data_IF_230254390593
#
_entry.id   IF_230254390593
#
_cell.length_a   1.000
_cell.length_b   1.000
_cell.length_c   1.000
_cell.angle_alpha   90.00
_cell.angle_beta   90.00
_cell.angle_gamma   90.00
#
_symmetry.space_group_name_H-M   'P 1'
#
loop_
_entity.id
_entity.type
_entity.pdbx_description
1 polymer ?
#
# COMPACT_ATOMS: atom_id res chain seq x y z
N UNK A 1 -25.81 -102.53 -36.72
CA UNK A 1 -25.63 -100.90 -37.60
C UNK A 1 -25.34 -99.91 -36.27
N UNK A 2 -24.08 -99.43 -36.57
CA UNK A 2 -23.62 -98.26 -35.65
C UNK A 2 -23.80 -97.18 -36.07
N UNK A 3 -24.89 -95.99 -35.60
CA UNK A 3 -24.40 -94.73 -36.30
C UNK A 3 -23.51 -93.84 -35.59
N UNK A 4 -23.28 -93.13 -36.34
CA UNK A 4 -21.53 -92.10 -36.46
C UNK A 4 -22.61 -90.81 -35.99
N UNK A 5 -22.16 -90.43 -34.77
CA UNK A 5 -22.11 -88.77 -34.40
C UNK A 5 -20.72 -87.68 -35.21
N UNK A 6 -21.75 -87.16 -35.18
CA UNK A 6 -20.70 -85.65 -36.19
C UNK A 6 -20.88 -84.98 -35.10
N UNK A 7 -19.19 -84.39 -34.89
CA UNK A 7 -19.25 -83.31 -33.70
C UNK A 7 -18.86 -82.25 -34.17
N UNK A 8 -19.64 -81.19 -34.45
CA UNK A 8 -19.36 -79.74 -35.02
C UNK A 8 -18.77 -78.68 -33.82
N UNK A 9 -17.55 -78.32 -34.32
CA UNK A 9 -16.90 -77.90 -33.57
C UNK A 9 -16.71 -76.31 -33.51
N UNK A 10 -17.41 -75.51 -32.41
CA UNK A 10 -17.77 -74.09 -32.44
C UNK A 10 -16.32 -73.54 -32.37
N UNK A 11 -15.71 -72.70 -33.53
CA UNK A 11 -14.97 -71.92 -33.18
C UNK A 11 -14.90 -70.41 -32.51
N UNK A 12 -14.83 -70.10 -31.27
CA UNK A 12 -15.23 -68.90 -30.58
C UNK A 12 -13.84 -67.95 -31.14
N UNK A 13 -14.19 -66.99 -31.82
CA UNK A 13 -13.58 -66.01 -31.95
C UNK A 13 -13.43 -64.61 -31.27
N UNK A 14 -11.99 -64.66 -30.45
CA UNK A 14 -11.72 -63.69 -29.21
C UNK A 14 -11.54 -62.16 -30.29
N UNK A 15 -12.49 -61.15 -29.98
CA UNK A 15 -12.27 -60.30 -30.79
C UNK A 15 -11.78 -59.33 -29.50
N UNK A 16 -10.30 -59.51 -29.41
CA UNK A 16 -9.45 -58.51 -28.48
C UNK A 16 -9.97 -57.07 -29.14
N UNK A 17 -10.58 -56.36 -28.63
CA UNK A 17 -10.85 -54.76 -28.02
C UNK A 17 -9.78 -54.23 -28.02
N UNK A 18 -8.93 -53.43 -28.93
CA UNK A 18 -7.57 -52.77 -28.43
C UNK A 18 -8.31 -51.22 -27.88
N UNK A 19 -8.40 -51.18 -26.57
CA UNK A 19 -8.38 -50.04 -26.30
C UNK A 19 -7.53 -48.90 -26.43
N UNK A 20 -8.06 -47.78 -27.39
CA UNK A 20 -6.83 -46.70 -27.16
C UNK A 20 -7.09 -45.89 -25.92
N UNK A 21 -5.90 -46.44 -25.42
CA UNK A 21 -5.70 -45.30 -24.08
C UNK A 21 -5.81 -43.87 -24.49
N UNK A 22 -7.18 -42.91 -23.60
CA UNK A 22 -6.85 -41.28 -24.18
C UNK A 22 -5.22 -40.86 -23.91
N UNK A 23 -4.54 -40.13 -24.45
CA UNK A 23 -3.60 -39.81 -24.05
C UNK A 23 -3.84 -38.84 -22.32
N UNK A 24 -2.71 -39.40 -21.70
CA UNK A 24 -2.88 -38.54 -20.29
C UNK A 24 -2.65 -36.91 -20.75
N UNK A 25 -4.00 -36.48 -19.80
CA UNK A 25 -4.04 -34.47 -19.75
C UNK A 25 -2.90 -34.24 -19.67
N UNK A 26 -2.17 -33.50 -20.12
CA UNK A 26 -0.46 -32.65 -19.51
C UNK A 26 -0.92 -32.28 -18.45
N UNK A 27 -0.04 -32.33 -17.30
CA UNK A 27 -0.36 -31.79 -15.90
C UNK A 27 -0.82 -30.30 -16.72
N UNK A 28 -1.23 -29.35 -15.47
CA UNK A 28 -0.76 -28.00 -16.21
C UNK A 28 -0.24 -27.12 -15.48
N UNK A 29 0.54 -26.04 -16.30
CA UNK A 29 1.95 -25.65 -16.37
C UNK A 29 1.86 -24.63 -15.17
N UNK A 30 2.90 -25.21 -14.33
CA UNK A 30 2.74 -24.39 -13.29
C UNK A 30 3.29 -22.84 -13.42
N UNK A 31 2.43 -21.81 -13.30
CA UNK A 31 3.11 -20.13 -13.26
C UNK A 31 4.57 -19.99 -12.54
N UNK A 32 5.21 -19.02 -13.59
CA UNK A 32 6.65 -18.55 -12.79
C UNK A 32 6.33 -17.32 -11.84
N UNK A 33 7.34 -16.73 -10.85
CA UNK A 33 6.99 -15.51 -10.57
C UNK A 33 8.16 -14.86 -10.49
N UNK A 34 8.95 -13.58 -10.39
CA UNK A 34 9.98 -12.82 -9.97
C UNK A 34 9.79 -11.43 -9.79
N UNK A 35 10.39 -11.04 -8.88
CA UNK A 35 10.65 -9.63 -8.74
C UNK A 35 11.58 -9.27 -8.25
N UNK A 36 12.00 -7.57 -8.01
CA UNK A 36 13.34 -7.19 -7.10
C UNK A 36 13.42 -7.56 -6.14
N UNK A 37 14.11 -8.49 -5.75
CA UNK A 37 14.35 -8.88 -4.10
C UNK A 37 14.14 -7.60 -3.29
N UNK A 38 13.91 -5.99 -3.03
CA UNK A 38 14.12 -5.05 -2.16
C UNK A 38 13.57 -4.02 -3.36
N UNK A 39 12.71 -2.99 -3.04
CA UNK A 39 12.54 -0.93 -3.34
C UNK A 39 13.12 -0.63 -2.57
N UNK A 40 13.56 0.61 -3.05
CA UNK A 40 14.39 1.58 -1.75
C UNK A 40 12.75 2.34 -1.93
N UNK A 41 12.43 2.86 -0.41
CA UNK A 41 11.05 3.66 -0.41
C UNK A 41 9.75 3.07 -1.13
N UNK A 42 8.74 3.80 -0.91
CA UNK A 42 7.17 3.82 -1.21
C UNK A 42 7.07 3.85 -2.66
N UNK A 43 6.46 2.88 -3.23
CA UNK A 43 6.14 3.02 -4.94
C UNK A 43 6.31 1.65 -6.04
N UNK A 44 6.02 1.30 -6.81
CA UNK A 44 5.86 0.02 -7.65
C UNK A 44 6.62 -0.49 -7.92
N UNK A 45 6.83 -1.56 -7.88
CA UNK A 45 7.65 -2.92 -8.38
C UNK A 45 6.67 -3.07 -9.60
N UNK A 46 7.69 -4.16 -10.26
CA UNK A 46 7.40 -4.62 -11.88
C UNK A 46 7.57 -6.14 -11.09
N UNK A 47 6.84 -6.87 -11.00
CA UNK A 47 6.11 -8.12 -11.44
C UNK A 47 6.41 -9.02 -12.09
N UNK A 48 7.15 -10.05 -13.12
CA UNK A 48 7.19 -10.92 -14.22
C UNK A 48 7.16 -12.22 -13.68
N UNK A 49 6.93 -13.03 -14.92
CA UNK A 49 6.86 -14.24 -15.01
C UNK A 49 5.80 -14.99 -16.43
N UNK A 50 6.16 -16.20 -16.36
CA UNK A 50 5.24 -17.65 -17.30
C UNK A 50 4.28 -17.94 -16.88
N UNK A 51 3.17 -18.04 -17.93
CA UNK A 51 1.89 -18.88 -17.69
C UNK A 51 1.44 -19.16 -18.79
N UNK A 52 0.57 -20.02 -18.62
CA UNK A 52 0.33 -20.66 -20.04
C UNK A 52 -0.63 -19.90 -21.10
N UNK A 53 -0.43 -19.67 -22.26
CA UNK A 53 -0.66 -18.31 -23.22
C UNK A 53 -1.83 -18.33 -23.37
N UNK A 54 -2.34 -17.03 -22.73
CA UNK A 54 -3.35 -16.36 -23.06
C UNK A 54 -4.44 -16.95 -21.51
N UNK A 55 -3.62 -17.48 -20.64
CA UNK A 55 -4.51 -17.25 -19.04
C UNK A 55 -4.15 -16.49 -18.52
N UNK A 56 -5.67 -16.08 -18.01
CA UNK A 56 -5.67 -14.71 -16.61
C UNK A 56 -4.31 -15.46 -15.76
N UNK A 57 -3.47 -14.16 -15.35
CA UNK A 57 -2.26 -14.39 -14.51
C UNK A 57 -3.29 -12.99 -13.67
N UNK A 58 -3.33 -13.75 -11.99
CA UNK A 58 -4.07 -12.75 -10.45
C UNK A 58 -2.79 -13.12 -9.76
N UNK A 59 -2.66 -11.70 -9.46
CA UNK A 59 -1.70 -11.65 -7.63
C UNK A 59 -2.43 -11.61 -6.79
N UNK A 60 -1.47 -12.43 -6.08
CA UNK A 60 -1.64 -12.86 -4.26
C UNK A 60 -0.95 -11.90 -4.04
N UNK A 61 -1.44 -11.39 -2.68
CA UNK A 61 -0.40 -10.76 -1.77
C UNK A 61 -0.71 -10.92 -0.22
N UNK A 62 0.68 -10.83 0.37
CA UNK A 62 0.52 -10.74 1.93
C UNK A 62 1.57 -9.54 2.36
N UNK A 63 1.01 -8.83 3.22
CA UNK A 63 2.07 -7.89 4.02
C UNK A 63 3.01 -8.47 4.71
N UNK A 64 4.27 -8.76 4.65
CA UNK A 64 5.36 -9.48 5.96
C UNK A 64 5.05 -9.81 6.95
N UNK A 65 4.21 -8.56 7.63
CA UNK A 65 3.71 -8.90 9.06
C UNK A 65 2.46 -9.95 8.97
N UNK A 66 1.31 -9.89 8.20
CA UNK A 66 0.68 -10.97 8.40
C UNK A 66 1.01 -12.39 7.63
N UNK A 67 0.50 -13.68 7.29
CA UNK A 67 0.56 -14.86 7.23
C UNK A 67 -0.44 -15.18 5.93
N UNK A 68 -1.51 -14.46 5.69
CA UNK A 68 -2.81 -14.50 5.04
C UNK A 68 -2.40 -14.52 3.90
N UNK A 69 -2.84 -14.82 2.84
CA UNK A 69 -2.52 -13.73 1.05
C UNK A 69 -3.97 -13.86 0.75
N UNK A 70 -3.97 -12.99 0.09
CA UNK A 70 -5.45 -12.39 -0.57
C UNK A 70 -4.84 -12.27 -1.88
N UNK A 71 -6.33 -11.83 -3.01
CA UNK A 71 -5.99 -10.98 -4.29
C UNK A 71 -5.60 -10.07 -3.57
N UNK A 72 -4.54 -9.21 -4.77
CA UNK A 72 -3.95 -8.11 -4.27
C UNK A 72 -5.14 -7.20 -4.76
N UNK A 73 -5.11 -6.28 -4.29
CA UNK A 73 -6.67 -5.26 -4.86
C UNK A 73 -5.92 -3.94 -5.49
N UNK A 74 -6.50 -3.82 -6.88
CA UNK A 74 -6.07 -2.98 -8.18
C UNK A 74 -6.79 -1.30 -6.82
N UNK A 75 -6.02 -0.30 -6.13
CA UNK A 75 -7.12 0.67 -5.87
C UNK A 75 -6.87 1.58 -6.66
N UNK A 76 -6.29 1.17 -7.70
CA UNK A 76 -6.32 2.56 -8.95
C UNK A 76 -7.41 2.69 -10.20
N UNK A 77 -7.84 1.11 -10.61
CA UNK A 77 -8.74 0.76 -11.36
C UNK A 77 -9.92 -0.09 -10.86
N UNK A 78 -10.13 -0.36 -9.46
CA UNK A 78 -10.63 -1.06 -8.96
C UNK A 78 -10.54 -2.67 -9.01
N UNK A 79 -11.41 -3.70 -8.04
CA UNK A 79 -10.91 -4.93 -8.44
C UNK A 79 -9.79 -5.53 -7.71
N UNK A 80 -9.27 -5.85 -9.02
CA UNK A 80 -7.96 -7.39 -8.59
C UNK A 80 -7.05 -6.33 -9.67
N UNK A 81 -5.56 -6.71 -9.04
CA UNK A 81 -4.59 -6.67 -9.95
C UNK A 81 -4.25 -8.13 -10.48
N UNK A 82 -4.77 -8.39 -11.91
CA UNK A 82 -4.52 -8.94 -13.14
C UNK A 82 -3.97 -8.41 -14.49
N UNK A 83 -3.56 -10.14 -14.83
CA UNK A 83 -2.98 -9.23 -16.31
C UNK A 83 -3.18 -10.99 -17.34
N UNK A 84 -3.06 -10.20 -18.74
CA UNK A 84 -3.47 -12.11 -19.29
C UNK A 84 -2.06 -12.03 -20.19
N UNK A 85 -1.86 -13.27 -19.56
CA UNK A 85 -0.18 -14.06 -20.34
C UNK A 85 -0.63 -13.75 -22.07
N UNK A 86 0.75 -13.22 -22.63
CA UNK A 86 1.09 -12.75 -23.74
C UNK A 86 1.15 -14.71 -25.05
N UNK A 87 0.77 -14.14 -25.95
CA UNK A 87 1.10 -15.68 -26.80
C UNK A 87 2.35 -16.11 -25.99
N UNK A 88 3.35 -16.07 -26.05
CA UNK A 88 5.16 -16.78 -25.59
C UNK A 88 4.42 -16.98 -24.13
N UNK A 89 3.34 -17.03 -23.27
CA UNK A 89 3.36 -16.77 -22.52
C UNK A 89 3.69 -16.53 -20.89
N UNK A 90 4.44 -15.12 -21.16
CA UNK A 90 5.16 -14.12 -20.60
C UNK A 90 4.29 -13.14 -20.10
N UNK A 91 3.85 -12.73 -18.78
CA UNK A 91 3.71 -11.54 -18.07
C UNK A 91 4.36 -10.34 -17.20
N UNK A 92 3.33 -9.10 -17.08
CA UNK A 92 4.07 -8.48 -16.15
C UNK A 92 2.58 -7.14 -15.39
N UNK A 93 3.35 -7.36 -14.32
CA UNK A 93 2.39 -7.14 -13.42
C UNK A 93 2.89 -5.97 -12.28
N UNK A 94 2.25 -4.52 -12.66
CA UNK A 94 2.70 -3.61 -11.55
C UNK A 94 2.06 -3.77 -9.84
N UNK A 95 2.63 -3.50 -9.00
CA UNK A 95 1.84 -3.58 -7.66
C UNK A 95 2.90 -2.02 -6.98
N UNK A 96 2.07 -1.48 -6.04
CA UNK A 96 2.42 -0.14 -4.91
C UNK A 96 2.82 -1.04 -4.08
N UNK A 97 4.14 -0.69 -3.45
CA UNK A 97 4.84 -1.13 -2.42
C UNK A 97 5.26 -0.07 -1.39
N UNK A 98 4.75 -0.42 0.30
CA UNK A 98 4.87 0.70 1.15
C UNK A 98 5.82 -0.06 2.25
N UNK A 99 5.87 -1.25 2.21
CA UNK A 99 6.22 -2.32 3.18
C UNK A 99 7.25 -3.49 2.56
N UNK A 100 7.38 -4.89 3.58
CA UNK A 100 7.72 -5.76 2.96
C UNK A 100 6.41 -6.81 2.64
N UNK A 101 6.85 -7.05 1.28
CA UNK A 101 5.82 -8.11 1.03
C UNK A 101 6.07 -9.50 0.84
N UNK A 102 5.09 -10.67 0.61
CA UNK A 102 5.18 -11.48 0.22
C UNK A 102 3.92 -11.76 -1.21
N UNK A 103 4.60 -12.43 -2.21
CA UNK A 103 3.93 -12.72 -3.64
C UNK A 103 3.55 -14.09 -4.11
N UNK A 104 2.75 -14.49 -4.67
CA UNK A 104 2.54 -15.40 -5.53
C UNK A 104 1.25 -15.19 -6.61
N UNK A 105 1.54 -15.89 -7.59
CA UNK A 105 0.56 -15.36 -9.40
C UNK A 105 -0.37 -16.84 -9.05
N UNK A 106 -1.74 -16.52 -9.47
CA UNK A 106 -2.42 -17.82 -9.90
C UNK A 106 -2.80 -17.85 -11.50
N UNK A 107 -2.65 -19.25 -12.01
CA UNK A 107 -3.08 -18.61 -13.56
C UNK A 107 -3.86 -20.53 -13.82
N UNK A 108 -5.08 -20.18 -14.41
CA UNK A 108 -6.05 -21.20 -14.51
C UNK A 108 -5.98 -22.69 -13.65
N UNK A 109 -5.99 -21.59 -12.28
CA UNK A 109 -5.98 -22.16 -10.83
C UNK A 109 -4.97 -23.10 -9.64
N UNK A 110 -4.21 -23.03 -10.78
CA UNK A 110 -2.52 -23.32 -10.07
C UNK A 110 -1.90 -21.95 -9.77
N UNK A 111 -1.25 -22.10 -8.66
CA UNK A 111 -0.33 -20.98 -7.78
C UNK A 111 0.98 -21.44 -8.49
N UNK A 112 1.99 -20.53 -8.62
CA UNK A 112 3.07 -20.75 -8.56
C UNK A 112 4.21 -20.43 -6.94
N UNK A 113 5.30 -20.81 -7.04
CA UNK A 113 5.93 -20.40 -5.89
C UNK A 113 5.35 -19.27 -4.70
N UNK A 114 6.66 -19.18 -3.76
CA UNK A 114 6.19 -17.76 -3.99
C UNK A 114 7.24 -16.95 -3.26
N UNK A 115 7.46 -15.62 -3.32
CA UNK A 115 8.44 -14.63 -3.70
C UNK A 115 7.97 -13.35 -2.47
N UNK A 116 9.27 -13.11 -2.02
CA UNK A 116 9.45 -12.38 -0.48
C UNK A 116 9.97 -10.87 -1.52
N UNK A 117 9.45 -9.54 -1.60
CA UNK A 117 10.03 -8.44 -1.76
C UNK A 117 10.35 -7.41 -0.35
N UNK A 118 11.63 -6.90 -0.15
CA UNK A 118 12.01 -6.16 1.13
C UNK A 118 11.92 -4.99 0.96
N UNK A 119 11.94 -3.66 1.69
CA UNK A 119 11.78 -2.32 1.72
C UNK A 119 12.94 -2.12 2.44
N UNK A 120 13.76 -0.93 1.33
CA UNK A 120 14.70 -0.17 2.24
C UNK A 120 13.94 0.79 2.45
N UNK A 121 14.35 1.47 3.84
CA UNK A 121 14.09 2.67 4.33
C UNK A 121 14.49 3.49 3.42
N UNK A 122 14.09 4.90 3.29
CA UNK A 122 15.09 6.32 2.46
C UNK A 122 14.31 7.17 3.18
N UNK A 123 15.09 7.71 4.43
CA UNK A 123 15.48 8.83 4.92
C UNK A 123 15.84 10.07 4.55
N UNK A 124 14.68 11.15 4.57
CA UNK A 124 15.07 12.42 4.35
C UNK A 124 15.45 13.21 5.60
N UNK A 125 16.74 13.87 5.62
CA UNK A 125 16.69 15.08 7.14
C UNK A 125 16.88 15.91 6.76
N UNK A 126 16.46 17.34 7.84
CA UNK A 126 16.52 18.57 7.59
C UNK A 126 17.24 18.98 8.60
N UNK A 127 18.06 19.80 8.57
CA UNK A 127 18.77 20.49 9.88
C UNK A 127 19.12 21.95 9.96
N UNK A 128 18.40 22.54 10.99
CA UNK A 128 19.16 24.34 11.09
C UNK A 128 20.00 24.43 12.74
N UNK A 129 20.55 25.36 12.37
CA UNK A 129 21.33 25.86 13.03
C UNK A 129 21.22 27.14 14.13
N UNK A 130 21.03 26.85 14.95
CA UNK A 130 21.17 28.37 15.91
C UNK A 130 21.67 28.54 17.36
N UNK A 131 22.02 29.41 17.56
CA UNK A 131 22.77 29.85 18.80
C UNK A 131 23.49 28.54 19.54
N UNK A 132 24.48 27.77 18.58
CA UNK A 132 24.94 26.29 19.52
C UNK A 132 24.32 25.35 20.03
N UNK A 133 23.00 25.15 19.11
CA UNK A 133 21.82 24.29 19.06
C UNK A 133 21.79 23.85 17.38
N UNK A 134 21.39 22.69 17.24
CA UNK A 134 20.62 22.41 15.62
C UNK A 134 19.25 21.21 16.19
N UNK A 135 18.54 22.59 15.13
CA UNK A 135 16.92 21.44 15.17
C UNK A 135 17.28 20.77 14.06
N UNK A 136 16.82 19.23 14.11
CA UNK A 136 16.90 17.76 13.59
C UNK A 136 15.54 17.47 13.04
N UNK A 137 15.32 17.68 11.60
CA UNK A 137 13.99 16.26 11.75
C UNK A 137 13.98 15.42 10.68
N UNK A 138 13.73 14.79 10.67
CA UNK A 138 13.88 13.05 9.78
C UNK A 138 12.46 12.51 9.60
N UNK A 139 12.03 12.58 9.00
CA UNK A 139 11.42 11.47 8.05
C UNK A 139 11.55 10.61 7.27
N UNK A 140 10.69 9.32 7.50
CA UNK A 140 10.62 8.40 6.99
C UNK A 140 10.24 8.12 5.50
N UNK A 141 10.93 7.27 4.41
CA UNK A 141 9.88 6.46 3.60
C UNK A 141 10.49 5.35 3.28
N UNK A 142 9.47 4.31 3.46
CA UNK A 142 7.82 4.26 3.49
C UNK A 142 7.47 4.93 4.89
N UNK A 143 6.43 5.74 5.28
CA UNK A 143 5.86 6.25 6.57
C UNK A 143 5.25 5.39 7.63
N UNK A 144 5.90 4.67 8.45
CA UNK A 144 5.72 4.51 9.27
C UNK A 144 6.20 4.49 10.80
N UNK A 145 5.15 5.30 11.69
CA UNK A 145 5.79 5.12 12.83
C UNK A 145 6.80 4.19 14.03
N UNK A 146 7.30 4.81 14.79
CA UNK A 146 7.68 3.81 15.22
C UNK A 146 9.36 3.25 14.90
N UNK A 147 9.99 3.69 13.95
CA UNK A 147 11.05 3.40 13.71
C UNK A 147 12.00 3.96 14.28
N UNK A 148 12.86 3.02 14.62
CA UNK A 148 14.76 3.66 15.63
C UNK A 148 15.15 4.55 14.73
N UNK A 149 15.39 5.98 15.00
CA UNK A 149 16.34 6.57 14.28
C UNK A 149 17.57 6.52 15.01
N UNK A 150 18.35 6.86 14.32
CA UNK A 150 19.98 7.60 15.23
C UNK A 150 20.69 8.41 14.26
N UNK A 151 20.72 9.56 15.04
CA UNK A 151 21.37 11.02 14.42
C UNK A 151 22.90 10.88 14.82
N UNK A 152 23.60 10.78 13.77
CA UNK A 152 24.76 10.56 13.82
C UNK A 152 25.69 11.96 13.40
N UNK A 153 27.04 12.09 14.24
CA UNK A 153 27.93 13.11 14.05
C UNK A 153 29.16 12.69 13.56
N UNK A 154 29.81 12.97 12.27
CA UNK A 154 31.08 12.68 11.88
C UNK A 154 32.03 13.43 12.80
N UNK A 155 33.23 12.95 13.26
CA UNK A 155 34.59 13.81 13.71
C UNK A 155 35.92 13.04 13.49
N UNK A 156 36.20 13.57 12.64
CA UNK A 156 37.71 13.01 12.05
C UNK A 156 37.18 11.61 11.29
N UNK A 157 36.10 11.89 10.29
CA UNK A 157 35.87 10.42 9.45
C UNK A 157 35.06 9.72 10.45
N UNK A 158 35.17 9.46 11.57
CA UNK A 158 34.31 8.28 12.25
C UNK A 158 32.79 8.91 12.83
N UNK A 159 32.06 7.56 12.66
CA UNK A 159 30.46 8.63 12.92
C UNK A 159 30.10 7.75 14.59
N UNK A 160 29.54 8.75 15.41
CA UNK A 160 28.99 8.43 16.55
C UNK A 160 27.63 9.00 17.03
N UNK A 161 26.90 8.21 17.40
CA UNK A 161 25.27 8.40 17.88
C UNK A 161 25.56 9.96 18.83
N UNK A 162 24.83 10.85 18.58
CA UNK A 162 24.27 12.11 19.31
C UNK A 162 23.24 12.25 19.44
N UNK A 163 22.02 11.20 19.49
CA UNK A 163 20.74 11.46 19.97
C UNK A 163 20.04 10.61 18.59
N UNK A 164 18.69 10.29 19.30
CA UNK A 164 18.16 8.96 18.98
C UNK A 164 16.44 8.62 19.17
N UNK A 165 15.73 8.70 19.11
CA UNK A 165 14.18 8.00 18.90
C UNK A 165 13.66 7.13 18.24
N UNK A 166 12.66 7.43 18.05
CA UNK A 166 11.45 6.87 17.58
C UNK A 166 10.77 7.84 16.32
N UNK A 167 10.26 7.09 14.90
CA UNK A 167 9.54 8.10 14.25
C UNK A 167 7.73 7.82 14.60
N UNK A 168 7.13 9.07 14.45
CA UNK A 168 6.05 9.91 15.34
C UNK A 168 4.91 10.36 14.37
N UNK A 169 3.84 9.63 14.76
CA UNK A 169 2.30 10.42 13.74
C UNK A 169 2.78 9.66 12.57
N UNK A 170 1.31 10.43 11.47
CA UNK A 170 1.25 9.51 10.29
C UNK A 170 2.45 10.18 9.40
N UNK A 171 2.99 11.02 9.76
CA UNK A 171 3.92 11.70 8.32
C UNK A 171 5.38 10.62 8.89
N UNK A 172 5.39 10.24 10.34
CA UNK A 172 6.95 9.33 10.41
C UNK A 172 7.92 10.03 10.33
N UNK A 173 7.31 11.37 11.53
CA UNK A 173 8.94 12.22 12.12
C UNK A 173 9.45 12.25 13.02
N UNK A 174 10.77 12.21 13.07
CA UNK A 174 11.64 11.89 14.35
C UNK A 174 11.78 13.96 14.33
N UNK A 175 11.80 14.03 15.36
CA UNK A 175 12.48 16.03 15.68
C UNK A 175 13.26 15.82 16.67
N UNK A 176 14.44 16.04 17.25
CA UNK A 176 14.99 16.51 18.26
C UNK A 176 15.60 17.60 18.20
N UNK A 177 16.35 18.39 19.61
CA UNK A 177 17.27 19.81 19.35
C UNK A 177 18.51 19.47 19.87
N UNK A 178 19.69 19.50 19.12
CA UNK A 178 20.97 18.79 19.73
C UNK A 178 21.18 20.06 20.38
N UNK A 179 21.92 19.90 21.56
CA UNK A 179 22.72 21.13 22.23
C UNK A 179 24.49 21.07 22.53
N UNK A 180 24.86 22.21 22.73
CA UNK A 180 26.51 21.78 22.73
C UNK A 180 27.27 21.44 21.93
N UNK A 181 26.89 21.96 20.44
CA UNK A 181 27.43 20.99 18.99
C UNK A 181 28.79 21.69 18.70
N UNK A 182 29.11 23.09 20.04
CA UNK A 182 30.31 23.38 19.49
C UNK A 182 30.12 24.26 18.08
N UNK A 183 31.18 25.76 17.83
CA UNK A 183 31.17 26.29 17.12
C UNK A 183 31.92 25.59 16.02
N UNK A 184 32.00 25.91 14.28
CA UNK A 184 32.19 25.50 12.95
C UNK A 184 31.33 24.60 12.78
N UNK A 185 31.82 23.98 11.11
CA UNK A 185 31.05 23.26 10.63
C UNK A 185 31.39 22.09 11.36
N UNK A 186 29.73 21.52 11.18
CA UNK A 186 29.61 20.08 11.82
C UNK A 186 28.58 19.32 10.70
N UNK A 187 29.52 17.78 10.42
CA UNK A 187 28.49 16.84 9.49
C UNK A 187 27.70 16.23 10.17
N UNK A 188 26.69 15.49 9.71
CA UNK A 188 25.37 15.15 10.34
C UNK A 188 24.92 14.10 9.48
N UNK A 189 24.39 12.64 9.82
CA UNK A 189 23.46 12.10 9.05
C UNK A 189 22.37 10.79 9.95
N UNK A 190 21.60 10.65 9.55
CA UNK A 190 20.00 9.82 10.35
C UNK A 190 20.44 8.66 9.29
N UNK A 191 20.21 7.70 10.60
CA UNK A 191 20.05 6.26 10.43
C UNK A 191 18.70 5.50 11.00
N UNK A 192 18.28 5.27 10.52
CA UNK A 192 16.65 4.32 10.42
C UNK A 192 16.95 2.88 10.23
N UNK A 193 16.91 2.44 11.55
CA UNK A 193 17.02 0.80 11.54
C UNK A 193 16.18 0.00 10.82
N UNK A 194 16.48 -1.43 10.68
CA UNK A 194 15.74 -2.40 10.17
C UNK A 194 14.88 -2.45 10.87
N UNK A 195 13.58 -3.10 10.12
CA UNK A 195 12.74 -3.57 10.93
C UNK A 195 11.39 -4.92 9.93
N UNK A 196 12.60 -6.08 11.20
CA UNK A 196 12.76 -7.81 10.67
C UNK A 196 11.21 -7.78 10.01
N UNK A 197 10.43 -7.53 11.22
CA UNK A 197 8.88 -7.95 11.35
C UNK A 197 8.10 -7.22 9.93
N UNK A 198 8.67 -6.44 9.44
CA UNK A 198 8.05 -6.23 8.12
C UNK A 198 9.01 -6.14 7.06
N UNK A 199 9.83 -6.58 7.35
CA UNK A 199 10.77 -6.78 5.85
C UNK A 199 11.19 -5.44 5.58
N UNK A 200 11.84 -4.61 6.57
CA UNK A 200 12.01 -3.25 6.50
C UNK A 200 13.49 -3.35 6.23
N UNK A 201 13.95 -2.72 5.01
CA UNK A 201 16.10 -2.93 5.82
C UNK A 201 16.18 -1.39 6.34
N UNK A 202 17.21 -1.65 6.89
CA UNK A 202 18.19 0.05 7.71
C UNK A 202 18.14 0.88 5.82
N UNK A 203 18.25 2.11 6.50
CA UNK A 203 18.85 3.17 5.25
C UNK A 203 19.49 4.42 6.19
N UNK A 204 19.91 4.90 5.47
CA UNK A 204 20.51 6.20 5.60
C UNK A 204 20.58 7.28 4.76
N UNK A 205 20.54 8.96 5.45
CA UNK A 205 20.46 9.99 4.82
C UNK A 205 21.64 9.90 3.66
N UNK A 206 21.83 11.19 3.14
CA UNK A 206 23.07 11.32 2.72
C UNK A 206 23.86 12.23 3.66
N UNK A 207 24.91 12.44 3.62
CA UNK A 207 25.54 13.54 5.06
C UNK A 207 25.22 14.98 4.67
N UNK A 208 24.69 16.09 5.68
CA UNK A 208 24.52 17.16 5.95
C UNK A 208 25.47 18.16 6.73
N UNK A 209 26.17 18.87 5.70
CA UNK A 209 26.94 19.87 6.90
C UNK A 209 26.69 21.14 7.15
N UNK A 210 27.19 21.37 8.25
CA UNK A 210 26.15 22.77 8.70
C UNK A 210 26.81 23.53 9.25
N UNK A 211 26.92 25.05 9.16
CA UNK A 211 28.01 25.88 10.03
C UNK A 211 27.49 26.05 11.44
N UNK A 212 27.76 25.41 12.48
CA UNK A 212 27.36 26.18 14.07
C UNK A 212 28.18 26.98 14.77
N UNK A 213 27.00 28.53 14.89
CA UNK A 213 27.52 29.86 15.08
C UNK A 213 27.42 29.53 16.64
N UNK A 214 28.83 30.17 17.02
CA UNK A 214 28.69 31.16 18.59
C UNK A 214 27.51 32.30 18.58
N UNK A 215 26.53 31.98 19.84
CA UNK A 215 25.78 32.83 19.74
C UNK A 215 25.97 34.22 20.01
N UNK A 216 26.34 34.90 19.50
CA UNK A 216 26.62 36.62 19.78
C UNK A 216 26.77 37.49 18.79
N UNK A 217 25.92 38.25 19.14
CA UNK A 217 25.26 39.94 18.29
C UNK A 217 25.08 39.72 17.09
N UNK A 218 23.88 40.85 17.15
CA UNK A 218 23.61 41.63 16.33
C UNK A 218 23.67 41.69 14.65
N UNK A 219 23.43 41.29 13.81
CA UNK A 219 23.63 41.74 12.34
C UNK A 219 22.19 41.29 11.64
N UNK A 220 21.62 42.50 11.52
CA UNK A 220 20.08 42.35 10.83
C UNK A 220 20.57 41.68 9.51
N UNK A 221 20.03 40.43 9.90
CA UNK A 221 19.73 39.63 8.69
C UNK A 221 18.00 39.42 8.42
N UNK A 222 17.42 39.48 7.49
CA UNK A 222 15.48 38.72 7.39
C UNK A 222 15.66 37.60 7.93
N UNK A 223 14.85 37.71 9.35
CA UNK A 223 14.60 36.86 10.12
C UNK A 223 13.36 35.91 8.61
N UNK A 224 13.81 34.75 8.47
CA UNK A 224 12.21 33.93 7.62
C UNK A 224 11.54 33.72 9.14
N UNK A 225 10.72 34.54 9.50
CA UNK A 225 9.16 34.67 9.95
C UNK A 225 8.82 33.21 10.12
N UNK A 226 9.06 32.25 11.13
CA UNK A 226 8.53 31.07 11.20
C UNK A 226 7.31 31.18 11.04
N UNK A 227 6.10 31.12 10.39
CA UNK A 227 4.89 31.19 9.95
C UNK A 227 4.55 30.84 11.56
N UNK A 228 3.79 31.48 11.88
CA UNK A 228 3.13 31.33 13.46
C UNK A 228 2.38 30.27 13.23
N UNK A 229 2.20 29.28 13.79
CA UNK A 229 1.31 28.38 13.73
C UNK A 229 -0.32 28.74 13.35
N UNK A 230 -0.21 29.23 11.74
CA UNK A 230 -1.27 29.10 10.89
C UNK A 230 -2.31 28.68 11.32
N UNK A 231 -3.53 29.18 12.12
CA UNK A 231 -4.67 28.75 12.33
C UNK A 231 -4.95 27.55 11.37
N UNK A 232 -5.18 26.31 11.35
CA UNK A 232 -5.88 25.70 10.45
C UNK A 232 -6.53 26.70 9.57
N UNK A 233 -6.60 26.52 8.55
CA UNK A 233 -7.65 27.33 7.60
C UNK A 233 -8.94 26.55 7.84
N UNK A 234 -10.09 26.84 7.73
CA UNK A 234 -11.50 26.28 7.66
C UNK A 234 -11.51 25.68 6.04
N UNK A 235 -12.10 24.26 6.50
CA UNK A 235 -11.76 23.67 4.94
C UNK A 235 -12.99 24.28 4.52
N UNK A 236 -12.50 24.27 3.10
CA UNK A 236 -13.66 24.69 1.80
C UNK A 236 -14.46 23.94 1.26
N UNK A 237 -15.05 23.81 0.40
CA UNK A 237 -16.03 23.36 -0.71
C UNK A 237 -14.89 22.85 -1.38
N UNK A 238 -14.65 21.70 -1.81
CA UNK A 238 -13.81 21.16 -3.10
C UNK A 238 -12.05 21.26 -3.00
N UNK A 239 -11.62 21.23 -1.82
CA UNK A 239 -10.42 21.50 -0.70
C UNK A 239 -9.73 19.59 -0.91
N UNK A 240 -11.48 19.08 -0.41
CA UNK A 240 -11.25 17.57 -0.48
C UNK A 240 -12.20 16.99 -1.13
N UNK A 241 -12.09 16.03 -1.83
CA UNK A 241 -13.52 15.63 -2.99
C UNK A 241 -12.98 13.95 -2.60
N UNK A 242 -14.57 13.78 -3.34
CA UNK A 242 -14.21 11.86 -3.22
C UNK A 242 -13.55 12.24 -5.05
N UNK A 243 -12.72 11.57 -5.11
CA UNK A 243 -12.07 11.07 -6.62
C UNK A 243 -12.56 9.93 -6.93
N UNK A 244 -12.88 8.93 -6.36
CA UNK A 244 -13.42 7.75 -6.61
C UNK A 244 -14.32 6.91 -5.58
N UNK A 245 -15.04 6.42 -6.05
CA UNK A 245 -16.26 5.53 -4.84
C UNK A 245 -16.49 4.27 -6.01
N UNK A 246 -15.72 2.74 -5.30
CA UNK A 246 -15.93 1.84 -5.62
C UNK A 246 -17.25 1.25 -4.97
N UNK A 247 -18.38 0.80 -5.51
CA UNK A 247 -19.80 0.73 -4.29
C UNK A 247 -20.21 -0.87 -5.04
N UNK A 248 -19.46 -1.31 -5.70
CA UNK A 248 -19.65 -2.45 -5.63
C UNK A 248 -18.36 -3.60 -6.36
N UNK A 249 -18.22 -4.27 -5.16
CA UNK A 249 -16.81 -5.48 -5.57
C UNK A 249 -16.92 -5.99 -6.51
N UNK A 250 -15.87 -6.87 -7.08
CA UNK A 250 -15.86 -7.42 -8.18
C UNK A 250 -16.14 -9.18 -7.78
N UNK A 251 -16.88 -9.52 -8.66
CA UNK A 251 -17.56 -11.10 -8.14
C UNK A 251 -18.94 -10.61 -7.87
N UNK A 252 -19.12 -11.70 -6.54
CA UNK A 252 -20.55 -11.73 -6.27
C UNK A 252 -20.37 -11.00 -4.85
N UNK A 253 -21.18 -10.63 -3.87
CA UNK A 253 -21.64 -9.74 -2.68
C UNK A 253 -21.52 -11.07 -1.58
N UNK A 254 -20.29 -11.49 -1.64
CA UNK A 254 -20.12 -12.86 -0.67
C UNK A 254 -20.29 -12.11 1.05
N UNK A 255 -20.56 -10.38 0.86
CA UNK A 255 -20.07 -10.79 3.00
C UNK A 255 -19.11 -10.55 3.20
N UNK A 256 -17.71 -11.52 2.72
CA UNK A 256 -16.32 -11.75 3.09
C UNK A 256 -15.93 -10.51 3.68
N UNK A 257 -15.36 -10.15 4.28
CA UNK A 257 -14.12 -9.03 4.74
C UNK A 257 -13.89 -8.90 3.14
N UNK A 258 -13.25 -9.32 2.60
CA UNK A 258 -12.13 -8.83 1.35
C UNK A 258 -13.08 -8.52 0.40
N UNK A 259 -14.75 -8.78 0.42
CA UNK A 259 -15.75 -8.35 -0.33
C UNK A 259 -15.83 -6.62 0.04
N UNK A 260 -16.40 -6.89 1.54
CA UNK A 260 -16.39 -5.69 1.69
C UNK A 260 -15.04 -4.58 1.56
N UNK A 261 -14.19 -4.77 1.70
CA UNK A 261 -12.88 -4.23 1.83
C UNK A 261 -12.27 -3.52 -0.14
N UNK A 262 -12.95 -4.58 -0.86
CA UNK A 262 -12.93 -3.98 -2.33
C UNK A 262 -14.17 -2.76 -2.40
N UNK A 263 -14.79 -2.63 -1.51
CA UNK A 263 -15.84 -1.55 -1.54
C UNK A 263 -14.97 -0.40 -0.78
N UNK A 264 -14.90 0.62 -1.60
CA UNK A 264 -13.99 1.78 -0.94
C UNK A 264 -14.20 3.44 -1.34
N UNK A 265 -14.40 4.63 -0.88
CA UNK A 265 -14.41 5.66 -0.95
C UNK A 265 -12.62 6.12 -1.12
N UNK A 266 -12.43 6.83 -2.13
CA UNK A 266 -11.20 7.76 -2.88
C UNK A 266 -11.38 9.04 -1.98
N UNK A 267 -10.52 9.48 -1.09
CA UNK A 267 -10.41 11.21 -1.00
C UNK A 267 -9.22 12.01 -1.78
N UNK A 268 -9.45 13.07 -2.00
CA UNK A 268 -8.23 13.19 -2.87
C UNK A 268 -8.24 15.15 -2.39
N UNK A 269 -7.31 15.53 -1.65
CA UNK A 269 -6.94 16.72 -1.42
C UNK A 269 -6.19 17.62 -2.53
N UNK A 270 -7.02 18.41 -2.62
CA UNK A 270 -6.68 19.18 -3.79
C UNK A 270 -6.19 20.59 -3.55
N UNK A 271 -5.75 20.92 -2.45
CA UNK A 271 -5.20 22.21 -1.97
C UNK A 271 -3.90 22.18 -2.09
N UNK A 272 -2.62 22.84 -1.87
CA UNK A 272 -1.21 23.03 -1.94
C UNK A 272 -0.82 22.76 -0.71
N UNK A 273 -1.71 22.43 0.39
CA UNK A 273 -0.86 22.28 1.51
C UNK A 273 -1.56 20.91 2.74
N UNK A 274 -1.06 20.18 3.03
CA UNK A 274 -1.05 19.20 3.75
C UNK A 274 -2.64 19.31 4.44
N UNK A 275 -3.89 18.74 4.44
CA UNK A 275 -5.28 18.65 5.25
C UNK A 275 -5.10 17.39 6.05
N UNK A 276 -5.62 17.70 6.96
CA UNK A 276 -5.49 16.64 8.48
C UNK A 276 -6.78 16.14 8.32
N UNK A 277 -7.24 14.97 8.36
CA UNK A 277 -8.98 14.74 7.91
C UNK A 277 -9.02 13.96 9.67
N UNK A 278 -8.75 14.04 10.70
CA UNK A 278 -9.46 13.82 12.04
C UNK A 278 -10.49 14.39 12.44
N UNK A 279 -11.58 14.15 12.49
CA UNK A 279 -12.81 14.78 12.49
C UNK A 279 -14.01 14.95 11.76
N UNK A 280 -13.44 14.65 10.47
CA UNK A 280 -14.12 14.49 9.04
C UNK A 280 -15.01 13.50 9.31
N UNK A 281 -16.00 13.55 8.30
CA UNK A 281 -16.94 12.11 8.48
C UNK A 281 -17.16 12.27 6.48
N UNK A 282 -17.71 11.06 6.20
CA UNK A 282 -17.86 10.34 5.27
C UNK A 282 -18.99 9.77 5.79
N UNK A 283 -20.30 9.80 4.64
CA UNK A 283 -21.39 9.30 5.01
C UNK A 283 -22.02 8.96 3.95
N UNK A 284 -23.40 8.22 3.84
CA UNK A 284 -24.07 7.45 2.71
C UNK A 284 -25.41 8.26 3.12
N UNK A 285 -26.27 7.90 2.08
CA UNK A 285 -27.42 8.82 1.92
C UNK A 285 -28.63 7.85 2.58
N UNK A 286 -28.31 6.68 3.44
CA UNK A 286 -28.69 6.01 4.36
C UNK A 286 -28.60 6.45 5.94
N UNK A 287 -27.60 7.07 5.80
CA UNK A 287 -27.01 7.74 7.53
C UNK A 287 -26.27 6.58 8.03
N UNK A 288 -25.89 5.93 7.21
CA UNK A 288 -24.25 5.27 7.81
C UNK A 288 -23.25 6.64 7.93
N UNK A 289 -22.46 6.19 8.92
CA UNK A 289 -21.24 7.57 9.22
C UNK A 289 -20.06 6.56 9.53
N UNK A 290 -18.76 7.06 9.16
CA UNK A 290 -17.45 7.35 9.14
C UNK A 290 -16.67 8.24 9.83
N UNK A 291 -16.27 8.47 11.10
CA UNK A 291 -15.49 9.29 11.68
C UNK A 291 -14.45 9.48 11.33
N UNK A 292 -13.32 9.78 11.28
CA UNK A 292 -11.90 10.04 10.76
C UNK A 292 -11.61 9.91 12.69
N UNK A 293 -11.05 9.32 13.51
CA UNK A 293 -11.24 9.33 14.48
C UNK A 293 -9.39 9.82 15.33
N UNK A 294 -9.00 9.19 14.23
CA UNK A 294 -7.00 10.29 14.54
C UNK A 294 -6.78 10.93 13.42
N UNK A 295 -5.92 11.03 13.48
CA UNK A 295 -4.67 12.06 12.67
C UNK A 295 -4.78 11.24 11.30
N UNK A 296 -4.82 11.65 10.67
CA UNK A 296 -5.14 11.69 8.89
C UNK A 296 -4.76 12.46 7.74
N UNK A 297 -3.01 12.53 8.04
CA UNK A 297 -2.35 13.75 7.25
C UNK A 297 -2.49 13.50 5.77
N UNK A 298 -3.03 14.54 4.91
CA UNK A 298 -3.18 13.96 3.62
C UNK A 298 -2.28 15.58 2.59
N UNK A 299 -1.53 14.97 2.30
CA UNK A 299 -0.52 15.90 1.25
C UNK A 299 -1.10 16.64 0.26
N UNK A 300 -0.28 17.73 -0.45
CA UNK A 300 -0.87 18.43 -1.34
C UNK A 300 -0.69 17.36 -2.43
N UNK A 301 -2.42 16.98 -3.27
CA UNK A 301 -2.80 16.05 -4.28
C UNK A 301 -2.34 14.63 -4.40
N UNK A 302 -2.25 14.39 -3.08
CA UNK A 302 -2.49 12.87 -2.62
C UNK A 302 -3.41 12.41 -1.71
N UNK A 303 -4.09 11.18 -1.62
CA UNK A 303 -5.03 10.22 -1.40
C UNK A 303 -5.20 10.01 -0.19
N UNK A 304 -6.71 9.52 0.18
CA UNK A 304 -6.63 8.50 1.41
C UNK A 304 -8.13 7.88 0.90
N UNK A 305 -8.12 6.72 1.69
CA UNK A 305 -9.15 5.78 1.41
C UNK A 305 -9.77 5.18 2.64
N UNK A 306 -11.31 5.13 2.87
CA UNK A 306 -11.62 4.74 3.73
C UNK A 306 -12.42 3.41 3.47
N UNK A 307 -12.10 2.28 3.51
CA UNK A 307 -12.60 0.66 2.77
C UNK A 307 -14.09 0.78 4.25
N UNK A 308 -14.93 0.02 3.19
CA UNK A 308 -16.10 -0.29 4.05
C UNK A 308 -15.85 -1.59 5.15
N UNK A 309 -15.13 -2.42 5.02
CA UNK A 309 -15.04 -3.60 5.84
C UNK A 309 -13.88 -3.37 7.08
N UNK A 310 -13.12 -4.31 7.90
CA UNK A 310 -12.56 -4.38 8.62
C UNK A 310 -11.34 -4.23 8.28
N UNK A 311 -10.26 -3.41 9.28
CA UNK A 311 -8.93 -3.41 8.94
C UNK A 311 -8.15 -2.70 10.03
N UNK A 312 -6.90 -2.68 10.20
CA UNK A 312 -6.07 -1.39 10.79
C UNK A 312 -6.06 -0.14 10.27
N UNK A 313 -6.62 0.45 10.64
CA UNK A 313 -6.24 1.90 10.51
C UNK A 313 -4.45 2.27 10.03
N UNK A 314 -3.83 2.76 8.94
CA UNK A 314 -3.34 2.78 8.62
C UNK A 314 -2.38 1.78 8.27
N UNK A 315 -3.00 1.15 7.22
CA UNK A 315 -2.56 -0.92 7.22
C UNK A 315 -3.18 -0.75 5.80
N UNK A 316 -2.67 -1.40 4.75
CA UNK A 316 -1.30 -1.67 4.71
C UNK A 316 -0.05 0.02 4.45
N UNK A 317 -1.14 1.14 4.28
CA UNK A 317 -0.09 2.43 4.46
C UNK A 317 -0.88 3.41 5.60
N UNK A 318 -0.28 4.92 5.82
CA UNK A 318 -1.24 5.93 6.38
C UNK A 318 -2.48 6.56 5.53
N UNK A 319 -2.76 5.69 4.27
CA UNK A 319 -3.17 6.04 3.77
C UNK A 319 -4.84 5.66 4.06
N UNK A 320 -4.90 4.13 4.43
CA UNK A 320 -6.08 3.36 4.11
C UNK A 320 -7.10 3.72 5.73
N UNK A 321 -8.12 3.53 5.96
CA UNK A 321 -9.04 3.66 6.82
C UNK A 321 -10.04 2.36 6.71
N UNK A 322 -10.68 2.20 7.75
CA UNK A 322 -11.59 0.90 7.55
C UNK A 322 -12.96 1.21 8.13
N UNK A 323 -14.40 1.18 7.94
CA UNK A 323 -15.25 1.59 8.53
C UNK A 323 -15.49 0.28 9.72
N UNK A 324 -15.16 -0.75 9.65
CA UNK A 324 -15.10 -2.02 10.26
C UNK A 324 -16.67 -2.33 10.28
N UNK A 325 -16.97 -2.23 9.15
CA UNK A 325 -18.43 -2.55 8.49
C UNK A 325 -18.41 -4.51 8.35
N UNK A 326 -19.66 -4.78 8.68
CA UNK A 326 -20.19 -6.32 8.07
C UNK A 326 -21.14 -6.84 7.30
N UNK A 327 -21.59 -5.33 6.72
CA UNK A 327 -22.53 -5.03 5.61
C UNK A 327 -21.62 -4.14 4.67
N UNK A 328 -22.24 -4.23 3.32
CA UNK A 328 -22.02 -3.14 2.15
C UNK A 328 -22.93 -1.79 2.73
N UNK A 329 -22.12 -0.74 2.65
CA UNK A 329 -22.95 0.52 2.56
C UNK A 329 -23.09 1.08 1.20
N UNK A 330 -22.58 1.17 0.50
CA UNK A 330 -22.64 1.52 -0.80
C UNK A 330 -23.60 0.98 -1.68
N UNK A 331 -24.97 1.66 -2.07
CA UNK A 331 -25.76 0.55 -3.04
C UNK A 331 -24.82 0.60 -4.39
N UNK A 332 -25.41 -0.19 -4.86
CA UNK A 332 -24.80 -0.62 -6.41
C UNK A 332 -25.83 -0.39 -7.41
N UNK A 333 -27.13 0.09 -7.48
CA UNK A 333 -28.14 0.78 -8.27
C UNK A 333 -27.71 2.44 -7.71
N UNK A 334 -27.18 2.74 -6.99
CA UNK A 334 -27.37 4.24 -6.96
C UNK A 334 -27.34 4.93 -5.43
N UNK A 335 -26.84 6.02 -5.10
CA UNK A 335 -25.94 6.33 -3.80
C UNK A 335 -25.82 7.59 -3.99
N UNK A 336 -25.49 8.32 -2.55
CA UNK A 336 -25.07 9.36 -2.42
C UNK A 336 -23.57 9.46 -1.32
N UNK A 337 -22.78 10.16 -1.56
CA UNK A 337 -21.74 10.18 -0.66
C UNK A 337 -21.73 11.23 -0.27
N UNK A 338 -21.56 12.01 0.92
CA UNK A 338 -20.94 13.44 1.77
C UNK A 338 -19.93 13.11 2.83
N UNK A 339 -19.30 14.33 2.24
CA UNK A 339 -17.78 14.87 2.95
C UNK A 339 -18.06 15.70 3.70
N UNK A 340 -17.92 15.93 4.95
CA UNK A 340 -18.14 16.98 6.32
C UNK A 340 -16.66 17.03 6.74
N UNK A 341 -16.55 18.42 6.90
CA UNK A 341 -15.27 18.99 7.79
C UNK A 341 -15.55 18.61 8.86
N UNK A 342 -15.09 18.83 10.15
CA UNK A 342 -15.40 18.59 11.75
C UNK A 342 -16.43 19.19 12.59
N UNK A 343 -16.35 20.34 11.88
CA UNK A 343 -17.45 21.33 11.96
C UNK A 343 -18.70 20.70 11.23
N UNK A 344 -19.55 19.91 11.00
CA UNK A 344 -20.26 20.04 10.17
C UNK A 344 -20.45 20.44 8.66
N UNK A 345 -19.46 21.43 7.84
CA UNK A 345 -19.22 22.05 6.78
C UNK A 345 -19.37 20.98 5.60
N UNK A 346 -20.86 21.27 5.21
CA UNK A 346 -20.03 20.04 3.73
C UNK A 346 -18.97 20.79 2.38
N UNK A 347 -18.01 19.72 2.13
CA UNK A 347 -16.51 19.43 2.17
C UNK A 347 -16.96 19.59 0.32
N UNK A 348 -17.72 17.83 -0.03
CA UNK A 348 -17.80 17.43 -0.97
C UNK A 348 -19.11 16.42 -1.48
N UNK A 349 -19.27 16.29 -2.41
CA UNK A 349 -20.67 15.21 -2.24
C UNK A 349 -20.70 14.63 -3.83
N UNK A 350 -20.33 12.96 -3.67
CA UNK A 350 -20.65 11.94 -4.94
C UNK A 350 -22.10 11.65 -4.92
N UNK A 351 -22.62 12.13 -6.23
CA UNK A 351 -23.98 11.01 -6.27
C UNK A 351 -23.65 10.02 -7.37
N UNK A 352 -24.34 8.84 -7.93
CA UNK A 352 -24.37 8.16 -9.02
C UNK A 352 -25.66 7.63 -8.89
N UNK A 353 -26.27 6.78 -9.99
CA UNK A 353 -27.51 6.32 -10.19
C UNK A 353 -27.13 5.14 -11.40
N UNK A 354 -25.97 4.39 -11.28
CA UNK A 354 -25.96 3.31 -12.54
C UNK A 354 -25.43 1.91 -11.32
N UNK A 355 -25.61 1.08 -12.35
CA UNK A 355 -25.38 -0.09 -11.92
C UNK A 355 -23.79 -0.92 -12.06
N UNK A 356 -22.80 0.25 -12.64
CA UNK A 356 -21.59 0.23 -12.74
C UNK A 356 -20.98 -0.01 -11.15
N UNK A 357 -19.40 -0.67 -11.20
CA UNK A 357 -18.83 -1.26 -10.19
C UNK A 357 -18.35 0.48 -9.71
N UNK A 358 -18.00 1.34 -9.71
CA UNK A 358 -17.39 2.52 -9.30
C UNK A 358 -18.06 3.91 -10.48
N UNK A 359 -17.79 4.72 -9.39
CA UNK A 359 -17.86 6.34 -10.34
C UNK A 359 -17.24 7.63 -9.78
N UNK A 360 -16.46 8.04 -10.51
CA UNK A 360 -15.49 9.27 -10.35
C UNK A 360 -16.25 10.49 -9.99
N UNK A 361 -16.23 11.60 -9.03
CA UNK A 361 -16.32 12.97 -9.25
C UNK A 361 -15.46 13.76 -9.08
#
# INVERSE_FOLDING_TARGET
>A
MRALKTAALTAIGCVAALGLAAPAAAAPAVPTISAPASRAGYGPITITGTAPAGATVELYESAYVFNDFYRSPDYDHGGYVTTIASSTGRYTLSRLVDSGFRFYVMANGVASSRISVAMTIVPTMTMTASNGTVDVSVAADPTQPGLAVHIQRSTDGAWSTVAGGFTAGDASVYTTTLSGQGTGTRSYRAVIDAEPDNNLLAGHTATVSLNVGSGSGSGGGSTPTSPAPSTPATPKAGDVIFSKIVYNSPGSDTGSNTSLNAEYVRLTNRTTKTVNLKGWTVRDAAGHVYTVTTDQKVGAGLTAYVHTGRGTNGRPDSKHRYWNRTGYVWNNSGDTAYLRSPGGKSIDTCKWTSNKSQTYC
#
